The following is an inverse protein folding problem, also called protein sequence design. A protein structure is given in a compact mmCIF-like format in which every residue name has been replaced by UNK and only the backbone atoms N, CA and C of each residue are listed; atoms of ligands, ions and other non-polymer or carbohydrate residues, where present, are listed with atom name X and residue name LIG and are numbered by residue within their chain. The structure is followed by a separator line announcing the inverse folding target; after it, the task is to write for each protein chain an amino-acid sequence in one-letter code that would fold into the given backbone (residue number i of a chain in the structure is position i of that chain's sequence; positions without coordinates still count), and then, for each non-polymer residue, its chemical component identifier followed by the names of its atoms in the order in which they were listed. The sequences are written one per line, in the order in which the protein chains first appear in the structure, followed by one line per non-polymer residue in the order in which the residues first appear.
data_IF_868613497390
#
_entry.id   IF_868613497390
#
_cell.length_a   1.000
_cell.length_b   1.000
_cell.length_c   1.000
_cell.angle_alpha   90.00
_cell.angle_beta   90.00
_cell.angle_gamma   90.00
#
_symmetry.space_group_name_H-M   'P 1'
#
loop_
_entity.id
_entity.type
_entity.pdbx_description
1 polymer ?
#
# COMPACT_ATOMS: atom_id res chain seq x y z
N UNK A 1 22.69 -6.75 15.00
CA UNK A 1 22.41 -6.09 13.69
C UNK A 1 21.64 -4.87 14.36
N UNK A 2 22.39 -3.53 13.70
CA UNK A 2 21.81 -2.41 14.27
C UNK A 2 20.25 -2.27 13.13
N UNK A 3 20.02 -3.14 12.27
CA UNK A 3 18.69 -2.40 11.57
C UNK A 3 17.73 -3.31 11.94
N UNK A 4 16.86 -2.84 12.53
CA UNK A 4 15.34 -3.38 13.07
C UNK A 4 15.61 -3.40 14.69
N UNK A 5 16.63 -2.94 15.16
CA UNK A 5 17.39 -2.81 16.53
C UNK A 5 16.31 -1.90 17.43
N UNK A 6 15.16 -0.92 17.08
CA UNK A 6 14.67 0.26 17.76
C UNK A 6 14.90 0.76 18.86
N UNK A 7 16.37 1.24 18.04
CA UNK A 7 17.40 2.34 18.93
C UNK A 7 18.23 1.92 20.35
N UNK A 8 17.98 0.65 20.70
CA UNK A 8 18.63 -0.09 21.28
C UNK A 8 20.02 -0.62 21.08
N UNK A 9 20.72 -0.49 19.73
CA UNK A 9 22.11 -0.93 19.60
C UNK A 9 22.84 0.17 19.46
N UNK A 10 22.19 1.63 19.75
CA UNK A 10 23.11 2.93 19.59
C UNK A 10 22.75 3.66 19.06
N UNK A 11 22.84 5.04 18.98
CA UNK A 11 22.65 6.23 17.38
C UNK A 11 23.66 5.47 16.43
N UNK A 12 22.83 5.54 14.65
CA UNK A 12 23.58 5.39 13.87
C UNK A 12 24.30 6.65 13.18
N UNK A 13 25.83 6.93 13.70
CA UNK A 13 26.37 8.00 13.08
C UNK A 13 26.92 7.89 11.25
N UNK A 14 26.66 6.31 10.44
CA UNK A 14 26.51 7.01 9.23
C UNK A 14 26.24 5.51 8.60
N UNK A 15 25.74 5.57 7.67
CA UNK A 15 25.67 4.37 6.44
C UNK A 15 25.33 4.42 5.32
N UNK A 16 25.80 3.35 4.65
CA UNK A 16 26.49 3.04 3.26
C UNK A 16 25.81 2.19 2.30
N UNK A 17 25.40 2.56 1.86
CA UNK A 17 24.50 2.38 0.96
C UNK A 17 24.79 2.04 -0.65
N UNK A 18 24.42 1.07 -1.25
CA UNK A 18 24.79 0.78 -2.62
C UNK A 18 23.38 0.97 -3.28
N UNK A 19 23.84 2.03 -4.53
CA UNK A 19 22.97 2.26 -4.96
C UNK A 19 22.34 1.90 -6.62
N UNK A 20 21.37 1.14 -6.54
CA UNK A 20 20.45 0.22 -8.49
C UNK A 20 20.68 1.85 -9.15
N UNK A 21 21.22 2.01 -10.22
CA UNK A 21 20.88 2.52 -11.38
C UNK A 21 19.77 2.76 -12.32
N UNK A 22 18.26 3.39 -12.16
CA UNK A 22 17.23 3.43 -12.44
C UNK A 22 17.05 4.11 -14.15
N UNK A 23 16.22 3.37 -15.08
CA UNK A 23 15.84 3.81 -16.31
C UNK A 23 15.35 5.20 -16.37
N UNK A 24 13.96 4.98 -15.40
CA UNK A 24 13.29 6.25 -15.29
C UNK A 24 12.35 6.56 -14.25
N UNK A 25 12.15 7.37 -13.61
CA UNK A 25 11.11 7.59 -12.15
C UNK A 25 9.68 6.89 -12.32
N UNK A 26 9.28 6.58 -13.44
CA UNK A 26 8.06 6.01 -13.74
C UNK A 26 7.77 4.61 -13.71
N UNK A 27 6.58 4.15 -12.73
CA UNK A 27 6.27 2.70 -12.66
C UNK A 27 4.92 2.34 -13.44
N UNK A 28 5.10 1.42 -14.45
CA UNK A 28 4.60 0.41 -14.56
C UNK A 28 3.77 -0.38 -13.58
N UNK A 29 2.14 0.26 -13.27
CA UNK A 29 1.51 -0.72 -12.42
C UNK A 29 0.60 -1.90 -12.83
N UNK A 30 0.78 -2.76 -12.71
CA UNK A 30 -0.60 -3.96 -12.91
C UNK A 30 -1.22 -4.17 -11.61
N UNK A 31 -2.36 -4.39 -11.88
CA UNK A 31 -3.15 -4.87 -10.26
C UNK A 31 -3.57 -6.56 -10.43
N UNK A 32 -3.37 -7.18 -8.99
CA UNK A 32 -3.93 -8.38 -9.01
C UNK A 32 -4.58 -8.66 -7.87
N UNK A 33 -6.28 -8.19 -8.12
CA UNK A 33 -7.20 -8.67 -7.09
C UNK A 33 -7.89 -10.05 -6.85
N UNK A 34 -7.19 -10.18 -5.51
CA UNK A 34 -7.88 -11.66 -4.77
C UNK A 34 -8.99 -11.42 -3.68
N UNK A 35 -9.65 -12.44 -3.52
CA UNK A 35 -11.18 -12.50 -2.68
C UNK A 35 -11.05 -13.76 -1.79
N UNK A 36 -9.98 -14.36 -1.76
CA UNK A 36 -9.37 -15.48 -0.72
C UNK A 36 -7.54 -15.72 -1.48
N UNK A 37 -7.20 -16.62 -0.10
CA UNK A 37 -5.60 -17.06 0.07
C UNK A 37 -5.18 -17.49 -1.72
N UNK A 38 -6.34 -18.56 -1.74
CA UNK A 38 -6.27 -19.28 -2.58
C UNK A 38 -5.25 -18.65 -3.89
N UNK A 39 -6.40 -17.85 -4.45
CA UNK A 39 -6.10 -16.60 -5.68
C UNK A 39 -4.74 -15.86 -5.50
N UNK A 40 -4.89 -15.54 -3.90
CA UNK A 40 -3.40 -14.94 -3.71
C UNK A 40 -2.33 -15.44 -4.19
N UNK A 41 -2.79 -16.79 -3.26
CA UNK A 41 -1.55 -17.53 -3.83
C UNK A 41 -0.63 -18.06 -5.35
N UNK A 42 -2.25 -17.84 -6.35
CA UNK A 42 -1.78 -18.02 -7.72
C UNK A 42 -1.58 -16.82 -8.56
N UNK A 43 -1.23 -15.56 -7.63
CA UNK A 43 -1.11 -14.44 -8.04
C UNK A 43 0.31 -14.70 -7.81
N UNK A 44 1.19 -14.87 -6.95
CA UNK A 44 2.91 -14.43 -6.39
C UNK A 44 3.42 -15.11 -7.60
N UNK A 45 3.19 -16.28 -8.66
CA UNK A 45 4.09 -16.87 -9.60
C UNK A 45 4.09 -15.48 -10.78
N UNK A 46 3.11 -14.80 -11.14
CA UNK A 46 3.18 -13.54 -11.90
C UNK A 46 3.44 -12.35 -11.47
N UNK A 47 3.85 -12.54 -10.28
CA UNK A 47 4.97 -10.93 -9.60
C UNK A 47 6.37 -11.25 -10.05
N UNK A 48 6.75 -12.52 -10.86
CA UNK A 48 8.59 -12.64 -11.12
C UNK A 48 9.25 -11.36 -11.95
N UNK A 49 8.04 -11.29 -12.82
CA UNK A 49 8.41 -9.94 -14.26
C UNK A 49 8.28 -8.78 -13.07
N UNK A 50 7.76 -8.48 -12.36
CA UNK A 50 7.91 -6.61 -11.71
C UNK A 50 8.96 -7.01 -10.71
N UNK A 51 9.70 -5.71 -10.72
CA UNK A 51 10.57 -5.86 -9.51
C UNK A 51 9.86 -5.60 -8.35
N UNK A 52 8.81 -4.63 -8.14
CA UNK A 52 8.07 -3.97 -6.95
C UNK A 52 6.66 -5.24 -6.62
N UNK A 53 6.55 -4.87 -5.62
CA UNK A 53 4.68 -5.59 -5.08
C UNK A 53 4.27 -4.95 -4.29
N UNK A 54 3.10 -4.68 -3.84
CA UNK A 54 2.87 -3.77 -2.73
C UNK A 54 1.58 -4.63 -2.64
N UNK A 55 1.01 -5.27 -1.45
CA UNK A 55 -0.35 -5.35 -0.70
C UNK A 55 -0.61 -4.69 -0.06
N UNK A 56 -2.08 -4.09 -0.33
CA UNK A 56 -3.60 -4.08 0.06
C UNK A 56 -3.98 -4.48 0.58
N UNK A 57 -4.55 -5.15 2.24
CA UNK A 57 -5.32 -6.29 2.64
C UNK A 57 -6.53 -5.62 3.16
N UNK A 58 -7.65 -5.71 2.85
CA UNK A 58 -9.06 -5.38 3.77
C UNK A 58 -9.46 -6.14 4.91
N UNK A 59 -9.29 -5.54 6.21
CA UNK A 59 -9.60 -6.55 7.70
C UNK A 59 -11.05 -6.20 7.88
N UNK A 60 -11.85 -5.19 6.70
CA UNK A 60 -13.13 -5.57 7.10
C UNK A 60 -13.81 -6.36 6.76
N UNK A 61 -12.68 -7.26 6.36
CA UNK A 61 -13.55 -8.91 5.59
C UNK A 61 -13.49 -10.14 6.14
N UNK A 62 -13.90 -10.81 6.46
CA UNK A 62 -13.72 -12.51 7.04
C UNK A 62 -12.45 -13.17 6.34
N UNK A 63 -12.85 -13.03 5.00
CA UNK A 63 -12.26 -13.17 3.73
C UNK A 63 -10.77 -12.60 3.84
N UNK A 64 -9.26 -13.40 2.97
CA UNK A 64 -8.54 -12.63 2.83
C UNK A 64 -8.43 -12.13 1.55
N UNK A 65 -9.49 -10.90 1.71
CA UNK A 65 -9.43 -10.21 0.55
C UNK A 65 -8.95 -8.62 0.79
N UNK A 66 -7.93 -8.75 -1.09
CA UNK A 66 -7.05 -7.58 -1.05
C UNK A 66 -6.41 -7.32 -2.75
N UNK A 67 -5.91 -6.68 -2.40
CA UNK A 67 -5.50 -5.77 -4.12
C UNK A 67 -3.86 -6.16 -4.16
N UNK A 68 -2.66 -7.08 -4.74
CA UNK A 68 -1.26 -6.49 -5.28
C UNK A 68 -1.21 -5.86 -6.17
N UNK A 69 -0.57 -4.70 -6.25
CA UNK A 69 0.17 -3.48 -6.97
C UNK A 69 1.70 -3.77 -7.22
N UNK A 70 1.97 -4.54 -8.52
CA UNK A 70 2.46 -5.25 -8.95
C UNK A 70 3.54 -3.95 -9.76
N UNK A 71 4.56 -3.51 -9.13
CA UNK A 71 5.53 -2.34 -10.37
C UNK A 71 6.77 -2.82 -11.05
N UNK A 72 6.96 -2.30 -12.01
CA UNK A 72 8.34 -2.04 -12.33
C UNK A 72 8.62 -0.58 -12.61
N UNK A 73 10.03 -0.56 -13.33
CA UNK A 73 10.46 0.57 -14.23
C UNK A 73 9.70 1.13 -15.41
N UNK A 74 9.62 1.91 -15.85
CA UNK A 74 9.38 1.74 -17.60
C UNK A 74 10.67 2.37 -18.01
N UNK A 75 11.05 1.67 -19.15
CA UNK A 75 12.01 1.59 -19.99
C UNK A 75 12.10 3.47 -20.94
N UNK A 76 13.21 3.61 -20.55
CA UNK A 76 13.21 5.35 -21.54
C UNK A 76 12.47 5.57 -22.47
N UNK A 77 12.00 4.97 -23.77
CA UNK A 77 11.82 4.84 -25.03
C UNK A 77 10.35 5.01 -25.06
N UNK A 78 9.57 4.44 -23.94
CA UNK A 78 7.67 4.76 -24.06
C UNK A 78 7.62 6.33 -23.80
N UNK A 79 7.60 7.09 -24.76
CA UNK A 79 6.73 8.42 -24.57
C UNK A 79 5.62 8.40 -24.27
N UNK A 80 5.07 8.57 -23.11
CA UNK A 80 4.03 7.73 -22.52
C UNK A 80 2.86 9.16 -22.08
N UNK A 81 2.50 9.75 -22.55
CA UNK A 81 1.24 10.93 -22.23
C UNK A 81 0.71 10.67 -20.81
N UNK A 82 1.33 11.00 -20.23
CA UNK A 82 1.16 10.98 -18.36
C UNK A 82 0.34 12.01 -17.68
N UNK A 83 -1.11 11.41 -18.45
CA UNK A 83 -2.01 12.41 -17.46
C UNK A 83 -2.16 11.92 -15.83
N UNK A 84 -1.03 12.23 -14.81
CA UNK A 84 -1.16 12.65 -13.78
C UNK A 84 -2.30 13.62 -13.11
N UNK A 85 -3.71 12.28 -13.26
CA UNK A 85 -4.65 13.34 -12.50
C UNK A 85 -4.04 13.08 -10.56
N UNK A 86 -3.31 14.40 -10.27
CA UNK A 86 -3.07 14.60 -9.03
C UNK A 86 -4.28 15.21 -8.23
N UNK A 87 -5.23 14.45 -7.81
CA UNK A 87 -6.26 14.68 -6.81
C UNK A 87 -6.11 15.17 -5.87
N UNK A 88 -5.42 16.30 -5.81
CA UNK A 88 -5.22 16.68 -4.24
C UNK A 88 -6.83 17.19 -3.71
N UNK A 89 -6.76 16.02 -2.61
CA UNK A 89 -8.09 16.56 -1.58
C UNK A 89 -8.06 17.59 -1.00
N UNK A 90 -9.07 18.92 -1.16
CA UNK A 90 -9.03 20.03 -0.32
C UNK A 90 -8.77 19.90 0.78
N UNK A 91 -8.59 20.68 2.24
CA UNK A 91 -8.49 20.39 3.27
C UNK A 91 -10.02 20.02 3.94
N UNK A 92 -10.84 20.80 3.13
CA UNK A 92 -12.41 20.87 3.88
C UNK A 92 -12.73 19.37 3.30
N UNK A 93 -12.25 18.62 2.41
CA UNK A 93 -12.63 17.28 1.73
C UNK A 93 -12.32 16.12 2.87
N UNK A 94 -10.62 16.51 3.28
CA UNK A 94 -10.10 15.85 4.23
C UNK A 94 -10.81 15.73 5.38
N UNK A 95 -11.67 17.14 6.26
CA UNK A 95 -11.88 17.31 7.60
C UNK A 95 -13.54 16.40 7.01
N UNK A 96 -14.38 16.88 5.99
CA UNK A 96 -15.53 16.10 5.89
C UNK A 96 -14.92 14.22 6.06
N UNK A 97 -14.42 14.22 5.19
CA UNK A 97 -13.83 12.41 5.49
C UNK A 97 -13.51 12.04 6.35
N UNK A 98 -12.76 12.96 7.17
CA UNK A 98 -12.40 12.50 8.58
C UNK A 98 -13.62 12.52 10.05
N UNK A 99 -14.18 13.49 9.42
CA UNK A 99 -15.72 13.23 10.49
C UNK A 99 -16.52 11.89 10.12
N UNK A 100 -16.04 11.32 9.14
CA UNK A 100 -16.87 9.62 8.85
C UNK A 100 -16.41 8.78 8.62
N UNK A 101 -14.54 9.01 8.48
CA UNK A 101 -14.03 7.80 8.55
C UNK A 101 -13.98 6.60 9.85
N UNK A 102 -14.52 7.54 11.07
CA UNK A 102 -14.96 6.58 12.29
C UNK A 102 -15.72 5.83 12.38
N UNK A 103 -16.36 5.52 11.11
CA UNK A 103 -17.78 4.60 11.85
C UNK A 103 -17.15 3.28 10.18
N UNK A 104 -17.49 2.20 11.28
CA UNK A 104 -17.05 0.74 10.65
C UNK A 104 -18.00 0.49 8.67
N UNK A 105 -19.24 1.15 8.82
CA UNK A 105 -20.05 1.12 7.78
C UNK A 105 -19.21 2.15 6.69
N UNK A 106 -18.61 3.39 6.89
CA UNK A 106 -17.93 4.19 5.75
C UNK A 106 -16.82 3.83 5.31
N UNK A 107 -15.61 3.08 6.65
CA UNK A 107 -14.57 2.12 6.04
C UNK A 107 -15.30 1.42 4.84
N UNK A 108 -15.96 0.47 5.16
CA UNK A 108 -16.52 -0.64 4.37
C UNK A 108 -16.57 -0.18 2.97
N UNK A 109 -17.52 0.86 2.81
CA UNK A 109 -18.18 1.35 1.54
C UNK A 109 -16.67 2.09 0.85
N UNK A 110 -15.70 2.54 1.59
CA UNK A 110 -14.52 3.13 0.87
C UNK A 110 -13.63 2.15 0.47
N UNK A 111 -13.18 1.12 1.32
CA UNK A 111 -12.70 -0.29 0.94
C UNK A 111 -13.24 -1.14 -0.43
N UNK A 112 -14.55 -1.13 -0.65
CA UNK A 112 -15.21 -1.78 -1.69
C UNK A 112 -15.02 -0.30 -2.98
N UNK A 113 -15.11 1.05 -2.86
CA UNK A 113 -15.15 1.59 -3.97
C UNK A 113 -13.49 1.59 -4.57
N UNK A 114 -12.36 1.52 -3.48
CA UNK A 114 -11.04 1.63 -3.37
C UNK A 114 -10.77 -0.04 -4.44
N UNK A 115 -11.46 -1.22 -3.72
CA UNK A 115 -11.30 -1.88 -4.49
C UNK A 115 -12.14 -1.96 -5.90
N UNK A 116 -13.01 -1.53 -6.33
CA UNK A 116 -14.03 -1.81 -7.61
C UNK A 116 -13.15 -0.97 -8.72
N UNK A 117 -12.62 0.37 -8.16
CA UNK A 117 -11.68 0.91 -8.69
C UNK A 117 -10.30 0.23 -9.88
N UNK A 118 -9.84 -0.29 -8.53
CA UNK A 118 -8.42 -0.67 -8.51
C UNK A 118 -8.61 -2.08 -9.93
N UNK A 119 -10.05 -2.78 -9.51
CA UNK A 119 -10.34 -3.89 -10.47
C UNK A 119 -10.88 -3.33 -11.99
N UNK A 120 -11.03 -2.43 -12.14
CA UNK A 120 -11.71 -1.90 -13.34
C UNK A 120 -10.43 -0.77 -14.30
N UNK A 121 -9.66 -0.44 -13.20
CA UNK A 121 -8.41 0.43 -13.99
C UNK A 121 -7.12 -0.53 -13.31
N UNK A 122 -7.45 -1.84 -14.13
CA UNK A 122 -5.75 -3.37 -13.96
C UNK A 122 -3.98 -2.14 -14.03
N UNK A 123 -4.36 -0.94 -14.47
CA UNK A 123 -2.65 -0.72 -15.19
C UNK A 123 -2.72 0.38 -15.38
N UNK A 124 -1.80 1.15 -14.41
CA UNK A 124 -1.66 2.64 -14.24
C UNK A 124 -0.36 2.53 -14.44
N UNK A 125 0.44 3.98 -15.02
CA UNK A 125 1.39 4.69 -14.89
C UNK A 125 1.69 5.73 -13.99
N UNK A 126 2.65 5.46 -13.09
CA UNK A 126 2.74 6.24 -12.08
C UNK A 126 3.99 6.60 -11.71
N UNK A 127 4.25 7.91 -10.86
CA UNK A 127 5.58 7.95 -10.56
C UNK A 127 5.92 7.24 -9.56
N UNK A 128 7.56 7.17 -9.40
CA UNK A 128 8.09 6.13 -8.31
C UNK A 128 7.57 6.87 -6.56
N UNK A 129 7.25 8.20 -6.49
CA UNK A 129 7.00 8.81 -5.69
C UNK A 129 5.05 8.16 -5.25
N UNK A 130 4.42 8.28 -5.88
CA UNK A 130 3.18 8.09 -6.53
C UNK A 130 2.53 6.31 -6.08
N UNK A 131 3.29 5.94 -6.48
CA UNK A 131 3.72 4.26 -6.33
C UNK A 131 4.19 3.71 -4.57
N UNK A 132 5.30 3.71 -4.32
CA UNK A 132 5.31 3.73 -2.57
C UNK A 132 5.04 4.74 -1.61
N UNK A 133 4.91 5.84 -2.05
CA UNK A 133 3.99 7.20 -1.03
C UNK A 133 3.04 7.76 -1.47
N UNK A 134 2.02 6.23 -1.63
CA UNK A 134 0.36 7.04 -2.02
C UNK A 134 -0.29 8.11 -1.15
N UNK A 135 0.41 8.13 -0.07
CA UNK A 135 -0.59 8.81 1.23
C UNK A 135 0.15 10.19 0.72
N UNK A 136 1.53 10.93 0.37
CA UNK A 136 1.59 12.20 0.16
C UNK A 136 1.07 13.17 -0.96
N UNK A 137 0.01 12.06 -1.59
CA UNK A 137 -1.24 12.88 -2.03
C UNK A 137 -2.15 13.28 -1.29
N UNK A 138 -2.39 12.97 -0.27
CA UNK A 138 -3.22 13.42 0.60
C UNK A 138 -2.64 14.35 1.62
N UNK A 139 -2.82 16.10 1.52
CA UNK A 139 -2.12 17.10 2.01
C UNK A 139 -3.26 16.43 4.02
N UNK A 140 -1.99 16.42 4.26
CA UNK A 140 -2.36 16.32 5.97
C UNK A 140 -2.90 15.38 6.11
N UNK A 141 -2.75 14.04 5.70
CA UNK A 141 -3.23 13.05 5.81
C UNK A 141 -3.72 12.19 7.65
N UNK A 142 -2.10 12.80 8.11
CA UNK A 142 -2.22 12.67 9.52
C UNK A 142 -3.58 13.43 10.73
N UNK A 143 -4.45 14.32 9.64
CA UNK A 143 -5.22 15.08 10.33
C UNK A 143 -6.98 13.83 10.65
N UNK A 144 -6.43 12.84 9.11
CA UNK A 144 -7.49 11.47 9.11
C UNK A 144 -7.71 11.22 10.78
N UNK A 145 -6.07 10.98 11.53
CA UNK A 145 -6.64 10.10 12.80
C UNK A 145 -6.90 11.17 13.83
N UNK A 146 -6.87 12.59 13.67
CA UNK A 146 -7.13 13.13 14.82
C UNK A 146 -6.11 13.25 16.38
N UNK A 147 -6.90 13.36 17.33
CA UNK A 147 -6.00 12.85 18.29
C UNK A 147 -5.61 11.98 18.88
N UNK A 148 -6.65 10.88 18.23
CA UNK A 148 -6.17 9.66 18.60
C UNK A 148 -4.62 8.94 17.94
N UNK A 149 -4.20 9.57 16.81
CA UNK A 149 -2.97 9.46 16.08
C UNK A 149 -3.16 7.75 15.74
N UNK A 150 -1.70 7.14 15.02
CA UNK A 150 -2.01 6.17 14.48
C UNK A 150 -0.65 5.35 14.54
N UNK A 151 -0.58 4.15 14.57
CA UNK A 151 0.64 3.30 14.73
C UNK A 151 0.97 2.37 13.80
N UNK A 152 1.98 2.32 12.75
CA UNK A 152 2.60 1.60 12.03
C UNK A 152 3.71 0.61 12.59
N UNK A 153 2.59 -0.54 12.04
CA UNK A 153 4.11 -1.48 12.28
C UNK A 153 4.72 -2.09 11.33
N UNK A 154 6.46 -2.71 11.08
CA UNK A 154 6.97 -3.02 9.76
C UNK A 154 7.35 -4.62 10.47
N UNK A 155 6.35 -5.31 9.87
CA UNK A 155 6.94 -6.56 10.33
C UNK A 155 7.76 -7.76 9.06
N UNK A 156 8.47 -8.34 9.04
CA UNK A 156 9.20 -9.19 8.11
C UNK A 156 8.57 -11.00 8.46
N UNK A 157 7.79 -11.68 7.99
CA UNK A 157 7.49 -12.23 7.71
C UNK A 157 7.87 -13.36 6.40
N UNK A 158 8.29 -14.85 7.18
CA UNK A 158 8.27 -15.94 5.78
C UNK A 158 6.70 -16.20 5.77
N UNK A 159 6.57 -16.23 4.11
CA UNK A 159 5.60 -16.88 2.97
C UNK A 159 4.47 -18.01 3.70
N UNK A 160 5.16 -18.69 4.32
CA UNK A 160 4.29 -19.80 5.18
C UNK A 160 3.48 -19.45 6.66
N UNK A 161 4.35 -18.44 7.23
CA UNK A 161 3.77 -18.00 8.18
C UNK A 161 2.59 -16.55 7.79
N UNK A 162 2.14 -16.52 6.17
CA UNK A 162 1.94 -15.55 6.22
C UNK A 162 0.07 -15.26 6.57
N UNK A 163 -0.12 -16.28 6.91
CA UNK A 163 -1.71 -16.26 6.58
C UNK A 163 -1.98 -16.54 8.02
N UNK A 164 -1.02 -16.98 8.92
CA UNK A 164 -0.86 -17.08 10.19
C UNK A 164 -1.30 -15.46 11.02
N UNK A 165 -0.02 -14.40 10.52
CA UNK A 165 -0.52 -13.69 10.71
C UNK A 165 -1.41 -12.18 10.33
N UNK A 166 -1.34 -12.41 8.96
CA UNK A 166 -3.05 -12.33 9.04
C UNK A 166 -4.34 -12.18 9.67
N UNK A 167 -4.67 -13.68 10.01
CA UNK A 167 -5.27 -14.47 11.64
C UNK A 167 -5.20 -13.69 12.32
N UNK A 168 -3.61 -13.60 12.65
CA UNK A 168 -3.64 -12.78 14.16
C UNK A 168 -3.93 -11.17 14.50
N UNK A 169 -3.35 -10.42 13.32
CA UNK A 169 -4.07 -9.43 13.42
C UNK A 169 -5.37 -8.98 13.17
N UNK A 170 -6.27 -10.01 12.54
CA UNK A 170 -7.88 -9.95 12.54
C UNK A 170 -8.43 -10.07 13.97
N UNK A 171 -7.91 -11.33 14.49
CA UNK A 171 -8.71 -11.51 16.11
C UNK A 171 -7.67 -10.61 17.06
N UNK A 172 -7.04 -9.75 16.96
CA UNK A 172 -6.24 -8.55 18.03
C UNK A 172 -6.89 -7.63 17.63
N UNK A 173 -7.03 -7.09 16.48
CA UNK A 173 -7.18 -5.49 16.05
C UNK A 173 -8.49 -5.25 15.51
N UNK A 174 -9.59 -6.19 14.92
CA UNK A 174 -10.74 -6.02 14.15
C UNK A 174 -11.76 -6.37 14.76
N UNK A 175 -11.81 -7.60 15.59
CA UNK A 175 -12.91 -7.53 16.55
C UNK A 175 -13.04 -6.90 17.61
N UNK A 176 -12.34 -6.01 18.22
CA UNK A 176 -12.36 -5.02 19.23
C UNK A 176 -13.42 -3.63 18.78
#
# INVERSE_FOLDING_TARGET
LTIGGRGRTGPIISAKFKLEKIQSNVIYQKNYAFNDFIKFNKSLPKLKQYKYAVCWLDFTKENFDGIIFAGKHVEKDERINYQFFDFKLTKILVILVSLFVNTKFLTIFFNFLFKLKNQIKQKNLLTYNNYFFPQNRIINWNEFFKKQGFIQFHVYVEKKRLLNLVNFIKADFVEQ
#
